data_IF_000514283804
#
_entry.id   IF_000514283804
#
_cell.length_a   1.000
_cell.length_b   1.000
_cell.length_c   1.000
_cell.angle_alpha   90.00
_cell.angle_beta   90.00
_cell.angle_gamma   90.00
#
_symmetry.space_group_name_H-M   'P 1'
#
loop_
_entity.id
_entity.type
_entity.pdbx_description
1 polymer ?
#
# COMPACT_ATOMS: atom_id res chain seq x y z
N UNK A 1 26.73 34.44 24.75
CA UNK A 1 25.81 34.29 25.02
C UNK A 1 25.42 35.49 23.80
N UNK A 2 24.26 34.69 23.32
CA UNK A 2 23.25 35.08 22.27
C UNK A 2 24.23 35.02 20.76
N UNK A 3 23.38 34.13 20.03
CA UNK A 3 22.92 33.50 18.76
C UNK A 3 21.99 32.28 18.30
N UNK A 4 20.48 32.80 19.01
CA UNK A 4 19.12 32.54 19.10
C UNK A 4 18.30 33.60 18.33
N UNK A 5 18.31 33.50 17.64
CA UNK A 5 18.01 34.46 16.70
C UNK A 5 17.19 34.37 15.29
N UNK A 6 16.06 34.39 14.92
CA UNK A 6 15.28 34.48 13.67
C UNK A 6 15.51 33.07 13.21
N UNK A 7 14.17 32.08 14.07
CA UNK A 7 12.91 30.76 13.39
C UNK A 7 11.74 32.14 12.85
N UNK A 8 11.97 32.46 11.66
CA UNK A 8 10.74 33.28 11.21
C UNK A 8 9.96 32.42 10.89
N UNK A 9 8.75 32.18 11.18
CA UNK A 9 7.41 31.23 10.75
C UNK A 9 7.36 31.94 9.38
N UNK A 10 8.50 31.50 8.60
CA UNK A 10 8.03 32.30 7.13
C UNK A 10 6.26 31.74 6.52
N UNK A 11 5.64 32.19 6.17
CA UNK A 11 4.51 32.16 5.44
C UNK A 11 4.83 31.15 4.11
N UNK A 12 4.41 29.93 3.88
CA UNK A 12 4.66 29.30 2.95
C UNK A 12 4.85 30.55 1.77
N UNK A 13 5.87 30.38 0.41
CA UNK A 13 5.43 30.38 -0.39
C UNK A 13 4.83 30.40 -1.76
N UNK A 14 4.07 31.49 -2.40
CA UNK A 14 2.96 30.29 -3.16
C UNK A 14 3.18 29.51 -4.18
N UNK A 15 4.54 29.49 -4.17
CA UNK A 15 5.26 28.08 -5.13
C UNK A 15 4.91 26.67 -3.76
N UNK A 16 5.44 27.16 -2.97
CA UNK A 16 5.62 26.30 -1.58
C UNK A 16 4.44 25.15 -1.61
N UNK A 17 3.07 26.07 -1.25
CA UNK A 17 1.61 25.78 -0.50
C UNK A 17 1.21 24.92 -2.28
N UNK A 18 1.16 25.65 -3.73
CA UNK A 18 0.85 24.99 -4.59
C UNK A 18 1.55 23.19 -4.61
N UNK A 19 2.98 23.03 -4.40
CA UNK A 19 3.87 21.64 -4.33
C UNK A 19 3.22 20.91 -3.56
N UNK A 20 2.77 21.65 -2.15
CA UNK A 20 2.18 20.83 -1.04
C UNK A 20 0.43 20.47 -1.46
N UNK A 21 0.13 21.15 -2.28
CA UNK A 21 -1.72 21.15 -2.67
C UNK A 21 -1.34 19.80 -3.99
N UNK A 22 -0.34 20.20 -4.46
CA UNK A 22 -0.18 18.72 -5.73
C UNK A 22 0.15 17.91 -4.98
N UNK A 23 0.83 17.64 -4.01
CA UNK A 23 1.21 16.40 -3.21
C UNK A 23 0.02 15.39 -2.51
N UNK A 24 -0.80 16.71 -2.04
CA UNK A 24 -2.29 16.13 -1.38
C UNK A 24 -2.91 15.43 -2.15
N UNK A 25 -3.06 15.99 -2.92
CA UNK A 25 -4.44 15.60 -3.94
C UNK A 25 -3.83 13.75 -4.88
N UNK A 26 -2.23 14.13 -5.09
CA UNK A 26 -1.88 13.14 -5.70
C UNK A 26 -1.89 11.66 -4.08
N UNK A 27 -1.74 12.24 -3.02
CA UNK A 27 -1.74 11.54 -2.34
C UNK A 27 -3.49 10.51 -1.50
N UNK A 28 -4.36 11.63 -2.11
CA UNK A 28 -5.83 11.02 -1.81
C UNK A 28 -5.89 9.63 -2.45
N UNK A 29 -5.26 9.37 -3.55
CA UNK A 29 -5.17 8.24 -4.22
C UNK A 29 -5.10 6.91 -3.19
N UNK A 30 -3.98 7.17 -2.23
CA UNK A 30 -4.06 6.51 -1.41
C UNK A 30 -5.06 6.06 -0.24
N UNK A 31 -5.60 7.69 -0.28
CA UNK A 31 -7.14 7.09 0.38
C UNK A 31 -8.02 6.72 0.02
N UNK A 32 -7.98 6.34 -1.44
CA UNK A 32 -9.21 5.58 -1.77
C UNK A 32 -9.10 4.34 -2.24
N UNK A 33 -7.57 4.16 -2.33
CA UNK A 33 -7.44 2.60 -2.40
C UNK A 33 -7.57 2.03 -0.77
N UNK A 34 -7.30 2.62 0.66
CA UNK A 34 -7.55 2.11 1.82
C UNK A 34 -9.43 2.31 1.78
N UNK A 35 -9.87 3.29 1.79
CA UNK A 35 -11.26 2.94 1.62
C UNK A 35 -12.38 1.85 1.58
N UNK A 36 -11.79 1.14 -0.29
CA UNK A 36 -11.69 0.15 -0.48
C UNK A 36 -11.34 -0.78 0.41
N UNK A 37 -10.50 -1.00 0.74
CA UNK A 37 -10.13 -2.18 1.74
C UNK A 37 -11.09 -2.41 3.41
N UNK A 38 -11.48 -1.19 3.88
CA UNK A 38 -12.28 -1.03 4.86
C UNK A 38 -13.92 -1.45 4.69
N UNK A 39 -14.13 -0.98 2.97
CA UNK A 39 -15.86 -0.94 3.17
C UNK A 39 -16.30 -2.10 2.84
N UNK A 40 -15.09 -2.85 2.04
CA UNK A 40 -15.56 -4.42 1.46
C UNK A 40 -16.29 -5.15 3.04
N UNK A 41 -15.01 -4.97 4.22
CA UNK A 41 -14.59 -5.56 5.52
C UNK A 41 -15.98 -5.46 5.91
N UNK A 42 -16.71 -4.43 6.01
CA UNK A 42 -18.15 -4.05 6.87
C UNK A 42 -19.45 -4.44 6.02
N UNK A 43 -19.04 -4.15 4.71
CA UNK A 43 -20.34 -5.19 3.89
C UNK A 43 -20.71 -6.33 3.45
N UNK A 44 -19.56 -7.18 3.53
CA UNK A 44 -19.41 -8.72 3.73
C UNK A 44 -20.47 -9.45 3.83
N UNK A 45 -20.19 -9.25 5.10
CA UNK A 45 -21.08 -9.74 6.59
C UNK A 45 -22.99 -9.64 5.61
N UNK A 46 -22.96 -8.28 5.05
CA UNK A 46 -24.85 -8.28 4.44
C UNK A 46 -24.86 -8.94 3.49
N UNK A 47 -24.02 -8.36 2.36
CA UNK A 47 -23.93 -8.96 1.27
C UNK A 47 -23.97 -10.71 1.19
N UNK A 48 -23.29 -11.18 1.88
CA UNK A 48 -23.42 -12.36 2.64
C UNK A 48 -24.54 -12.89 2.85
N UNK A 49 -25.31 -12.30 3.83
CA UNK A 49 -26.47 -12.57 4.28
C UNK A 49 -28.16 -12.24 3.19
N UNK A 50 -27.52 -11.26 2.71
CA UNK A 50 -28.32 -11.13 1.81
C UNK A 50 -28.69 -11.89 0.11
N UNK A 51 -27.67 -12.45 -0.79
CA UNK A 51 -27.78 -13.17 -1.15
C UNK A 51 -27.27 -14.68 -0.91
N UNK A 52 -27.29 -14.90 1.00
CA UNK A 52 -27.27 -16.71 0.65
C UNK A 52 -25.57 -17.02 0.28
N UNK A 53 -24.93 -16.19 0.68
CA UNK A 53 -23.52 -16.79 -0.26
C UNK A 53 -22.77 -17.26 0.88
N UNK A 54 -22.03 -18.38 0.60
CA UNK A 54 -21.14 -19.52 1.10
C UNK A 54 -19.60 -18.81 1.08
N UNK A 55 -18.62 -19.32 1.73
CA UNK A 55 -17.36 -18.74 2.16
C UNK A 55 -16.43 -18.59 0.94
N UNK A 56 -16.78 -19.92 0.22
CA UNK A 56 -16.16 -19.48 -1.09
C UNK A 56 -16.59 -18.03 -2.41
N UNK A 57 -18.06 -17.84 -2.51
CA UNK A 57 -18.56 -17.07 -2.69
C UNK A 57 -18.12 -15.56 -2.61
N UNK A 58 -17.65 -15.48 -1.05
CA UNK A 58 -17.65 -14.14 -0.26
C UNK A 58 -15.75 -14.28 -0.84
N UNK A 59 -15.51 -15.34 -0.54
CA UNK A 59 -13.99 -15.25 -1.25
C UNK A 59 -13.29 -14.49 -2.87
N UNK A 60 -14.62 -15.25 -3.61
CA UNK A 60 -14.53 -14.49 -5.02
C UNK A 60 -14.54 -13.08 -4.96
N UNK A 61 -15.81 -12.48 -4.16
CA UNK A 61 -15.99 -10.93 -4.23
C UNK A 61 -15.03 -10.02 -3.74
N UNK A 62 -14.42 -10.72 -2.71
CA UNK A 62 -12.95 -10.38 -2.32
C UNK A 62 -11.94 -10.30 -2.96
N UNK A 63 -11.28 -11.33 -3.45
CA UNK A 63 -10.39 -11.28 -3.89
C UNK A 63 -10.65 -10.98 -5.45
N UNK A 64 -11.44 -11.04 -6.53
CA UNK A 64 -11.78 -10.69 -7.93
C UNK A 64 -11.07 -9.20 -8.00
N UNK A 65 -11.21 -8.52 -6.92
CA UNK A 65 -10.31 -6.67 -7.19
C UNK A 65 -8.79 -6.99 -6.96
N UNK A 66 -8.15 -7.95 -6.60
CA UNK A 66 -6.70 -8.28 -6.65
C UNK A 66 -6.87 -8.34 -8.14
N UNK A 67 -7.21 -9.35 -8.80
CA UNK A 67 -7.17 -10.00 -9.84
C UNK A 67 -7.02 -8.38 -10.81
N UNK A 68 -8.09 -7.79 -10.56
CA UNK A 68 -8.12 -6.26 -11.20
C UNK A 68 -7.19 -5.06 -11.16
N UNK A 69 -6.46 -5.50 -9.85
CA UNK A 69 -5.58 -4.82 -9.25
C UNK A 69 -3.98 -5.24 -10.04
N UNK A 70 -4.12 -6.22 -10.22
CA UNK A 70 -2.90 -7.11 -10.73
C UNK A 70 -2.79 -6.13 -12.48
N UNK A 71 -3.87 -6.38 -12.88
CA UNK A 71 -4.23 -6.21 -14.66
C UNK A 71 -4.00 -4.79 -14.41
N UNK A 72 -4.44 -4.16 -13.46
CA UNK A 72 -4.73 -2.20 -13.47
C UNK A 72 -2.95 -1.87 -13.48
N UNK A 73 -1.91 -2.46 -12.70
CA UNK A 73 -0.63 -2.28 -12.59
C UNK A 73 0.00 -2.42 -13.77
N UNK A 74 0.02 -3.69 -14.49
CA UNK A 74 0.06 -4.29 -15.40
C UNK A 74 0.12 -3.11 -16.49
N UNK A 75 -1.30 -2.94 -17.04
CA UNK A 75 -1.49 -1.85 -17.58
C UNK A 75 -1.01 -0.16 -17.40
N UNK A 76 -0.81 -0.20 -16.08
CA UNK A 76 -0.57 1.46 -15.76
C UNK A 76 0.90 1.88 -15.92
N UNK A 77 1.97 1.04 -15.98
CA UNK A 77 3.41 1.71 -16.69
C UNK A 77 3.35 1.87 -18.30
N UNK A 78 2.44 1.42 -19.12
CA UNK A 78 2.27 1.87 -20.51
C UNK A 78 1.31 2.74 -20.86
N UNK A 79 0.29 3.06 -19.74
CA UNK A 79 -0.66 4.14 -20.07
C UNK A 79 -0.02 5.29 -19.65
N UNK A 80 0.48 5.37 -18.11
CA UNK A 80 1.49 6.16 -17.72
C UNK A 80 2.66 6.97 -18.66
N UNK A 81 3.14 6.12 -19.51
CA UNK A 81 4.18 6.38 -20.34
C UNK A 81 3.41 7.24 -21.56
N UNK A 82 2.56 6.60 -22.25
CA UNK A 82 1.59 7.04 -23.36
C UNK A 82 0.76 8.42 -22.76
N UNK A 83 -0.04 8.50 -22.51
CA UNK A 83 -0.96 9.37 -21.79
C UNK A 83 -0.50 10.52 -20.97
N UNK A 84 0.73 10.01 -20.19
CA UNK A 84 1.41 10.85 -18.96
C UNK A 84 0.51 10.48 -17.45
N UNK A 85 1.46 10.67 -16.75
CA UNK A 85 1.02 10.64 -15.18
C UNK A 85 -0.40 10.82 -14.88
N UNK A 86 -0.64 12.53 -15.06
CA UNK A 86 -2.31 12.93 -14.78
C UNK A 86 -3.04 12.10 -14.69
N UNK A 87 -3.23 12.23 -16.35
CA UNK A 87 -4.07 11.35 -17.17
C UNK A 87 -4.59 9.73 -16.92
N UNK A 88 -3.21 9.22 -16.83
CA UNK A 88 -3.60 7.57 -16.09
C UNK A 88 -4.62 7.78 -14.43
N UNK A 89 -3.61 9.12 -13.61
CA UNK A 89 -5.09 9.41 -12.27
C UNK A 89 -6.11 9.41 -13.16
N UNK A 90 -6.58 10.37 -13.12
CA UNK A 90 -7.85 10.40 -14.10
C UNK A 90 -8.76 9.35 -14.63
N UNK A 91 -8.39 8.40 -15.23
CA UNK A 91 -8.90 7.09 -15.48
C UNK A 91 -9.37 6.45 -14.52
N UNK A 92 -8.32 6.01 -13.51
CA UNK A 92 -8.27 5.76 -12.54
C UNK A 92 -9.37 5.91 -11.53
N UNK A 93 -9.39 7.68 -11.57
CA UNK A 93 -10.84 8.14 -10.52
C UNK A 93 -12.04 7.92 -11.21
N UNK A 94 -12.35 7.80 -12.52
CA UNK A 94 -13.44 7.99 -13.44
C UNK A 94 -13.77 6.09 -13.10
N UNK A 95 -12.86 5.32 -13.31
CA UNK A 95 -13.08 3.72 -12.83
C UNK A 95 -13.28 3.47 -11.41
N UNK A 96 -12.62 4.21 -10.54
CA UNK A 96 -13.13 3.78 -9.45
C UNK A 96 -14.85 4.33 -9.03
N UNK A 97 -15.32 5.74 -9.38
CA UNK A 97 -16.48 6.51 -9.48
C UNK A 97 -17.57 5.07 -10.18
N UNK A 98 -17.43 4.97 -11.52
CA UNK A 98 -18.27 3.84 -12.14
C UNK A 98 -17.99 2.40 -11.42
N UNK A 99 -16.97 2.18 -11.20
CA UNK A 99 -16.90 0.59 -10.23
C UNK A 99 -17.69 0.75 -8.58
N UNK A 100 -17.80 2.18 -7.89
CA UNK A 100 -18.25 2.37 -7.09
C UNK A 100 -19.89 2.11 -7.33
N UNK A 101 -20.27 3.10 -8.09
CA UNK A 101 -21.89 2.55 -8.39
C UNK A 101 -22.45 1.76 -8.92
N UNK A 102 -21.59 0.98 -9.56
CA UNK A 102 -21.76 -0.34 -10.50
C UNK A 102 -22.06 -1.47 -9.08
N UNK A 103 -21.16 -1.36 -8.24
CA UNK A 103 -21.22 -1.90 -6.64
C UNK A 103 -22.40 -1.95 -5.79
N UNK A 104 -22.93 -0.30 -6.15
CA UNK A 104 -23.90 -0.41 -4.98
C UNK A 104 -25.62 -0.68 -5.48
N UNK A 105 -25.13 -0.67 -7.21
CA UNK A 105 -26.05 -0.82 -7.72
C UNK A 105 -26.33 -2.37 -8.14
N UNK A 106 -25.68 -3.32 -7.88
CA UNK A 106 -25.34 -4.96 -8.25
C UNK A 106 -26.64 -5.71 -7.96
N UNK A 107 -27.28 -6.31 -8.97
CA UNK A 107 -28.28 -6.82 -8.59
C UNK A 107 -28.10 -8.25 -8.30
N UNK A 108 -26.65 -8.63 -8.34
CA UNK A 108 -26.64 -10.16 -8.24
C UNK A 108 -24.64 -10.48 -7.43
N UNK A 109 -24.44 -11.48 -7.36
CA UNK A 109 -23.17 -11.46 -6.80
C UNK A 109 -22.02 -11.29 -8.30
N UNK A 110 -22.47 -11.99 -9.46
CA UNK A 110 -21.69 -11.86 -10.46
C UNK A 110 -21.54 -10.19 -10.84
N UNK A 111 -22.87 -9.51 -10.64
CA UNK A 111 -22.17 -7.99 -11.06
C UNK A 111 -21.41 -7.48 -10.08
N UNK A 112 -21.44 -8.04 -8.64
CA UNK A 112 -20.53 -7.38 -7.78
C UNK A 112 -18.99 -7.81 -8.20
N UNK A 113 -18.70 -9.20 -8.59
CA UNK A 113 -17.49 -9.69 -8.74
C UNK A 113 -16.98 -8.49 -9.95
N UNK A 114 -17.79 -8.13 -11.34
CA UNK A 114 -17.21 -7.68 -12.31
C UNK A 114 -17.27 -6.11 -11.68
N UNK A 115 -18.14 -5.70 -10.67
CA UNK A 115 -17.62 -4.14 -10.54
C UNK A 115 -16.31 -4.32 -9.62
N UNK A 116 -16.72 -5.22 -8.43
CA UNK A 116 -14.88 -5.39 -7.32
C UNK A 116 -13.49 -5.57 -8.79
N UNK A 117 -13.62 -6.29 -9.72
CA UNK A 117 -12.91 -5.91 -11.16
C UNK A 117 -12.77 -4.91 -11.74
N UNK A 118 -13.88 -3.87 -11.84
CA UNK A 118 -13.27 -2.96 -12.18
C UNK A 118 -12.97 -1.47 -11.83
N UNK A 119 -13.11 -1.69 -10.00
CA UNK A 119 -12.35 -1.26 -8.96
C UNK A 119 -10.95 -1.61 -8.65
N UNK A 120 -10.62 -2.90 -8.92
CA UNK A 120 -9.13 -3.30 -8.60
C UNK A 120 -8.73 -2.80 -9.88
N UNK A 121 -8.82 -2.63 -11.32
CA UNK A 121 -8.34 -1.96 -12.32
C UNK A 121 -7.74 -0.71 -11.95
N UNK A 122 -8.79 0.46 -11.41
CA UNK A 122 -8.98 1.83 -10.95
C UNK A 122 -7.58 1.48 -9.80
N UNK A 123 -7.52 0.72 -8.93
CA UNK A 123 -6.77 0.56 -7.52
C UNK A 123 -5.20 0.28 -8.04
N UNK A 124 -5.32 -0.70 -9.27
CA UNK A 124 -3.90 -0.84 -9.88
C UNK A 124 -3.40 -0.22 -10.41
N UNK A 125 -4.08 0.73 -11.41
CA UNK A 125 -3.35 2.16 -12.04
C UNK A 125 -3.35 2.88 -10.84
N UNK A 126 -4.07 3.59 -9.91
CA UNK A 126 -3.88 4.41 -8.65
C UNK A 126 -2.64 4.26 -8.28
N UNK A 127 -2.06 2.88 -7.54
CA UNK A 127 -1.18 2.47 -6.63
C UNK A 127 -0.06 2.60 -7.20
N UNK A 128 0.45 2.43 -8.58
CA UNK A 128 1.48 2.53 -9.52
C UNK A 128 1.82 4.11 -9.83
N UNK A 129 0.38 4.34 -10.60
CA UNK A 129 0.84 5.66 -11.00
C UNK A 129 0.90 7.21 -9.94
N UNK A 130 0.21 6.87 -8.84
CA UNK A 130 0.16 7.70 -8.06
C UNK A 130 1.94 8.12 -6.88
N UNK A 131 2.04 6.94 -6.57
CA UNK A 131 3.69 7.45 -6.02
C UNK A 131 4.66 7.50 -6.60
N UNK A 132 4.50 7.14 -8.39
CA UNK A 132 5.44 7.34 -9.83
C UNK A 132 5.08 8.72 -9.61
N UNK A 133 3.93 9.53 -9.86
CA UNK A 133 3.97 11.10 -9.87
C UNK A 133 4.13 11.76 -8.91
N UNK A 134 3.92 11.52 -7.49
CA UNK A 134 4.54 12.17 -6.19
C UNK A 134 6.22 12.22 -6.36
N UNK A 135 6.75 11.32 -7.03
CA UNK A 135 8.08 10.99 -7.00
C UNK A 135 8.56 12.32 -7.73
N UNK A 136 7.94 12.14 -8.83
CA UNK A 136 8.68 13.14 -10.29
C UNK A 136 7.96 14.67 -9.72
N UNK A 137 7.28 15.28 -8.89
CA UNK A 137 6.78 16.57 -8.92
C UNK A 137 7.49 16.89 -7.40
N UNK A 138 7.10 15.61 -6.42
CA UNK A 138 7.80 16.61 -5.18
C UNK A 138 9.32 16.43 -5.51
N UNK A 139 9.08 18.35 -4.35
CA UNK A 139 10.79 18.44 -4.21
C UNK A 139 11.67 17.55 -3.33
N UNK A 140 13.57 17.50 -3.82
CA UNK A 140 14.09 16.42 -2.89
C UNK A 140 13.78 16.28 -2.03
N UNK A 141 14.19 17.09 -1.19
CA UNK A 141 14.09 17.31 -0.04
C UNK A 141 12.81 16.59 0.63
N UNK A 142 11.80 16.46 0.23
CA UNK A 142 10.38 16.16 0.90
C UNK A 142 9.66 14.97 0.43
N UNK A 143 10.31 14.51 -0.96
CA UNK A 143 9.93 13.41 -1.97
C UNK A 143 9.82 11.84 -0.61
N UNK A 144 10.30 11.35 0.07
CA UNK A 144 10.29 10.43 1.09
C UNK A 144 9.10 11.09 2.11
N UNK A 145 9.00 12.00 2.60
CA UNK A 145 7.91 12.24 3.43
C UNK A 145 6.52 12.37 3.00
N UNK A 146 6.73 12.36 1.36
CA UNK A 146 5.59 12.35 0.39
C UNK A 146 5.75 11.70 0.32
N UNK A 147 5.72 10.13 0.39
CA UNK A 147 5.90 8.86 -0.36
C UNK A 147 5.35 8.20 1.00
N UNK A 148 5.70 8.91 2.30
CA UNK A 148 4.68 8.17 3.67
C UNK A 148 3.59 8.36 3.69
N UNK A 149 3.37 9.86 3.50
CA UNK A 149 1.85 10.68 3.08
C UNK A 149 1.03 9.73 2.39
N UNK A 150 1.29 9.26 1.13
CA UNK A 150 0.66 8.60 0.35
C UNK A 150 0.40 7.20 1.40
N UNK A 151 1.08 6.21 1.89
CA UNK A 151 0.56 5.28 3.23
C UNK A 151 -0.53 5.48 3.50
N UNK A 152 0.45 6.83 4.67
CA UNK A 152 -0.39 7.17 5.38
C UNK A 152 -1.77 7.74 5.50
N UNK A 153 -2.59 8.32 4.29
CA UNK A 153 -3.71 8.46 3.33
C UNK A 153 -3.96 7.08 3.00
N UNK A 154 -3.44 5.81 2.71
CA UNK A 154 -4.22 4.15 3.23
C UNK A 154 -4.54 4.19 4.14
N UNK A 155 -3.96 4.23 5.17
CA UNK A 155 -4.40 3.91 6.57
C UNK A 155 -5.03 4.81 6.90
N UNK A 156 -5.70 5.57 6.70
CA UNK A 156 -6.13 6.80 7.13
C UNK A 156 -7.78 6.56 6.32
N UNK A 157 -7.95 6.05 4.84
CA UNK A 157 -8.92 5.60 4.22
C UNK A 157 -9.60 4.56 4.73
N UNK A 158 -9.01 3.25 5.01
CA UNK A 158 -8.81 1.99 6.12
C UNK A 158 -9.82 2.47 7.38
N UNK A 159 -9.74 3.84 7.83
CA UNK A 159 -10.32 3.93 9.47
C UNK A 159 -11.11 5.01 8.67
N UNK A 160 -11.69 5.69 8.16
CA UNK A 160 -12.91 6.06 7.35
C UNK A 160 -13.84 5.17 7.14
N UNK A 161 -13.19 4.05 6.13
CA UNK A 161 -14.11 3.31 6.27
C UNK A 161 -14.53 2.34 7.06
N UNK A 162 -13.97 2.27 8.04
CA UNK A 162 -14.41 1.38 9.18
C UNK A 162 -15.78 2.93 9.81
N UNK A 163 -15.18 3.77 10.02
CA UNK A 163 -15.86 4.68 10.58
C UNK A 163 -17.46 4.78 9.43
N UNK A 164 -17.63 4.78 8.66
CA UNK A 164 -18.05 4.75 7.28
C UNK A 164 -19.83 3.68 7.61
N UNK A 165 -18.84 2.35 7.52
CA UNK A 165 -19.49 1.21 7.09
C UNK A 165 -20.37 1.20 9.09
N UNK A 166 -20.07 2.03 9.89
CA UNK A 166 -20.61 1.86 11.32
C UNK A 166 -21.50 2.56 11.40
N UNK A 167 -21.08 3.92 10.59
CA UNK A 167 -22.12 4.84 10.22
C UNK A 167 -23.53 4.52 9.39
N UNK A 168 -23.16 3.92 8.26
CA UNK A 168 -24.07 3.40 7.76
C UNK A 168 -25.16 2.03 7.78
N UNK A 169 -24.42 1.01 8.70
CA UNK A 169 -24.69 -0.01 9.27
C UNK A 169 -25.99 0.69 10.50
N UNK A 170 -25.93 1.27 10.80
CA UNK A 170 -27.44 2.08 11.50
C UNK A 170 -28.85 2.58 10.27
N UNK A 171 -28.52 3.14 9.47
CA UNK A 171 -29.55 3.81 8.59
C UNK A 171 -29.62 2.95 6.94
N UNK A 172 -28.85 2.51 6.69
CA UNK A 172 -28.70 2.49 5.18
C UNK A 172 -28.30 0.65 4.77
N UNK A 173 -28.16 0.32 3.65
CA UNK A 173 -28.10 -1.15 3.05
C UNK A 173 -26.53 -1.33 3.01
N UNK A 174 -25.58 -2.19 2.43
CA UNK A 174 -24.80 -2.50 2.31
C UNK A 174 -24.34 -1.92 0.87
N UNK A 175 -25.51 -1.66 -0.40
CA UNK A 175 -25.39 -0.82 -1.33
C UNK A 175 -24.64 0.35 -0.91
N UNK A 176 -25.01 1.04 0.14
CA UNK A 176 -24.22 2.66 0.51
C UNK A 176 -22.89 2.23 0.85
N UNK A 177 -22.66 0.87 1.58
CA UNK A 177 -21.53 1.29 2.01
C UNK A 177 -20.51 1.28 0.93
N UNK A 178 -20.82 0.58 -0.41
CA UNK A 178 -19.65 0.47 -1.63
C UNK A 178 -19.74 1.70 -2.48
N UNK A 179 -21.45 2.32 -2.08
CA UNK A 179 -21.43 3.56 -2.91
C UNK A 179 -20.74 4.74 -2.51
N UNK A 180 -20.55 4.92 -1.11
CA UNK A 180 -20.25 5.45 -0.60
C UNK A 180 -18.48 6.50 -1.29
N UNK A 181 -17.84 5.45 -1.68
CA UNK A 181 -16.67 5.73 -2.43
C UNK A 181 -16.66 6.35 -3.50
N UNK A 182 -17.38 6.73 -4.13
CA UNK A 182 -18.07 7.30 -5.75
C UNK A 182 -17.50 8.80 -4.87
N UNK A 183 -17.91 9.46 -3.89
CA UNK A 183 -17.97 10.80 -2.93
C UNK A 183 -16.64 11.07 -3.56
N UNK A 184 -15.26 10.97 -2.76
CA UNK A 184 -13.59 11.20 -2.51
C UNK A 184 -13.67 10.50 -3.54
N UNK A 185 -13.98 9.75 -4.85
CA UNK A 185 -13.03 9.70 -5.78
C UNK A 185 -13.52 10.49 -6.70
N UNK A 186 -15.01 11.34 -6.62
CA UNK A 186 -15.08 12.34 -7.10
C UNK A 186 -14.25 14.16 -6.96
N UNK A 187 -14.34 14.07 -5.43
CA UNK A 187 -13.12 14.98 -5.40
C UNK A 187 -11.78 14.76 -5.59
N UNK A 188 -11.18 13.59 -5.68
CA UNK A 188 -9.94 12.86 -6.29
C UNK A 188 -10.01 13.36 -7.51
N UNK A 189 -10.91 13.26 -8.53
CA UNK A 189 -11.09 13.49 -9.88
C UNK A 189 -10.89 14.76 -10.05
N UNK A 190 -11.64 15.71 -9.48
CA UNK A 190 -11.83 17.19 -9.42
C UNK A 190 -10.07 17.31 -9.19
N UNK A 191 -9.80 17.05 -7.69
CA UNK A 191 -8.56 18.05 -7.47
C UNK A 191 -7.38 17.25 -8.77
N UNK A 192 -7.27 16.10 -9.22
CA UNK A 192 -6.30 15.44 -10.50
C UNK A 192 -6.48 16.18 -11.84
N UNK A 193 -8.28 16.36 -12.00
CA UNK A 193 -7.67 17.73 -13.50
C UNK A 193 -7.49 18.95 -13.29
N UNK A 194 -7.28 19.38 -11.76
CA UNK A 194 -6.44 20.54 -11.44
C UNK A 194 -4.40 20.51 -11.41
N UNK A 195 -4.00 19.23 -11.42
CA UNK A 195 -2.45 18.93 -11.60
C UNK A 195 -1.93 19.19 -12.30
N UNK A 196 -0.86 19.62 -12.67
CA UNK A 196 -0.11 19.83 -13.36
C UNK A 196 0.71 18.19 -14.36
N UNK A 197 0.56 18.36 -15.70
CA UNK A 197 1.78 17.05 -15.76
C UNK A 197 3.29 16.80 -15.42
N UNK A 198 3.41 15.68 -15.34
CA UNK A 198 4.87 15.39 -14.87
C UNK A 198 5.87 16.12 -15.78
N UNK A 199 6.81 16.77 -14.96
CA UNK A 199 7.92 17.53 -15.50
C UNK A 199 8.71 16.26 -16.70
N UNK A 200 8.90 15.30 -15.89
CA UNK A 200 9.52 14.02 -16.55
C UNK A 200 8.99 13.41 -17.71
N UNK A 201 7.83 13.24 -17.69
CA UNK A 201 7.08 13.14 -18.54
C UNK A 201 7.03 14.13 -19.89
N UNK A 202 6.92 15.11 -19.34
CA UNK A 202 7.16 16.17 -20.43
C UNK A 202 8.57 16.31 -21.36
N UNK A 203 9.43 16.04 -20.43
CA UNK A 203 10.89 16.04 -21.13
C UNK A 203 11.06 14.67 -21.92
N UNK A 204 10.39 13.92 -21.44
CA UNK A 204 10.44 12.97 -22.32
C UNK A 204 10.08 12.49 -23.92
N UNK A 205 8.58 13.75 -24.15
CA UNK A 205 8.07 13.96 -24.77
C UNK A 205 8.76 15.12 -25.77
N UNK A 206 10.07 15.36 -25.80
CA UNK A 206 10.55 16.52 -25.69
C UNK A 206 9.72 17.76 -25.93
N UNK A 207 8.87 18.10 -24.50
CA UNK A 207 7.93 19.62 -24.25
C UNK A 207 8.85 20.49 -23.31
N UNK A 208 10.57 20.76 -23.51
CA UNK A 208 11.39 21.61 -22.26
C UNK A 208 10.29 22.44 -21.86
N UNK A 209 10.09 23.55 -22.32
CA UNK A 209 9.39 24.62 -22.31
C UNK A 209 8.14 24.68 -21.62
N UNK A 210 7.67 23.06 -21.88
CA UNK A 210 6.16 23.48 -20.78
C UNK A 210 6.72 22.42 -19.19
N UNK A 211 7.75 21.38 -19.09
CA UNK A 211 8.87 20.79 -18.18
C UNK A 211 9.20 22.34 -17.19
N UNK A 212 10.03 23.07 -17.77
CA UNK A 212 10.49 23.95 -17.36
C UNK A 212 9.10 25.12 -16.56
N UNK A 213 8.44 24.72 -17.07
CA UNK A 213 7.05 26.08 -16.99
C UNK A 213 6.45 25.46 -15.54
N UNK A 214 6.26 24.02 -15.38
CA UNK A 214 6.16 23.38 -14.25
C UNK A 214 6.79 23.19 -13.38
N UNK A 215 7.81 23.26 -13.90
CA UNK A 215 9.42 23.21 -12.58
C UNK A 215 8.99 24.77 -11.30
N UNK A 216 8.85 25.66 -12.26
CA UNK A 216 9.43 27.39 -11.69
C UNK A 216 7.85 27.54 -11.07
N UNK A 217 6.88 26.57 -11.17
CA UNK A 217 5.77 26.70 -10.33
C UNK A 217 5.51 26.16 -9.18
N UNK A 218 6.18 25.09 -9.20
CA UNK A 218 6.71 23.66 -8.14
C UNK A 218 7.74 24.31 -6.97
N UNK A 219 8.89 24.53 -7.76
CA UNK A 219 9.66 25.16 -6.71
C UNK A 219 9.70 26.93 -6.49
N UNK A 220 9.97 27.44 -5.39
CA UNK A 220 9.98 27.93 -4.79
C UNK A 220 11.59 28.87 -5.30
N UNK A 221 12.73 28.60 -5.53
CA UNK A 221 13.93 29.05 -6.36
C UNK A 221 14.18 28.40 -7.13
N UNK A 222 14.09 29.60 -8.38
CA UNK A 222 14.65 29.08 -10.38
C UNK A 222 15.76 28.40 -9.81
N UNK A 223 16.31 28.39 -8.89
CA UNK A 223 17.99 27.46 -9.27
C UNK A 223 18.09 25.90 -8.87
N UNK A 224 17.03 25.99 -7.78
CA UNK A 224 16.43 24.63 -7.50
C UNK A 224 15.49 23.71 -9.08
N UNK A 225 14.63 24.98 -9.66
CA UNK A 225 13.96 24.31 -10.74
C UNK A 225 14.97 23.88 -11.77
N UNK A 226 15.68 24.57 -11.97
CA UNK A 226 17.37 24.43 -12.97
C UNK A 226 17.90 23.41 -12.71
N UNK A 227 18.37 23.06 -11.91
CA UNK A 227 18.97 21.72 -11.18
C UNK A 227 17.88 20.40 -11.27
N UNK A 228 16.95 20.52 -10.80
CA UNK A 228 15.63 19.43 -11.41
C UNK A 228 15.32 18.72 -13.05
N UNK A 229 15.67 20.37 -13.33
CA UNK A 229 15.63 20.21 -15.10
C UNK A 229 17.13 19.31 -15.84
N UNK A 230 17.97 19.87 -15.11
CA UNK A 230 19.11 19.03 -15.79
C UNK A 230 19.16 17.89 -15.44
N UNK A 231 19.43 17.34 -14.28
CA UNK A 231 19.54 15.92 -13.59
C UNK A 231 18.09 15.49 -14.23
N UNK A 232 17.00 15.55 -14.67
CA UNK A 232 16.39 14.95 -15.34
C UNK A 232 16.42 14.97 -16.68
N UNK A 233 17.17 15.92 -17.80
CA UNK A 233 18.01 15.48 -18.80
C UNK A 233 18.79 14.30 -19.05
N UNK A 234 19.77 14.36 -18.08
CA UNK A 234 20.85 13.45 -18.02
C UNK A 234 20.42 11.62 -17.88
N UNK A 235 19.09 11.90 -16.85
CA UNK A 235 18.44 10.62 -16.61
C UNK A 235 17.50 10.03 -17.61
N UNK A 236 17.15 10.85 -18.51
CA UNK A 236 16.28 10.42 -19.74
C UNK A 236 17.58 9.87 -21.29
N UNK A 237 18.67 10.71 -20.83
CA UNK A 237 19.60 10.00 -21.60
C UNK A 237 19.96 8.40 -21.52
N UNK A 238 20.10 8.39 -20.45
CA UNK A 238 20.16 6.53 -20.12
C UNK A 238 19.20 5.95 -20.19
N UNK A 239 19.57 5.23 -21.48
CA UNK A 239 18.22 3.97 -21.75
C UNK A 239 17.68 3.32 -20.75
N UNK A 240 16.81 3.46 -19.89
CA UNK A 240 16.05 2.44 -18.92
C UNK A 240 15.47 0.96 -19.87
N UNK A 241 16.47 0.21 -19.44
CA UNK A 241 16.89 -1.09 -20.03
C UNK A 241 16.35 -2.23 -19.32
N UNK A 242 15.31 -2.32 -18.45
CA UNK A 242 14.56 -3.67 -17.51
C UNK A 242 14.22 -5.24 -18.40
N UNK A 243 14.02 -5.25 -19.34
CA UNK A 243 13.74 -6.10 -19.30
C UNK A 243 14.74 -6.57 -20.65
N UNK A 244 15.71 -6.02 -20.82
CA UNK A 244 17.38 -6.40 -21.36
C UNK A 244 18.23 -6.57 -20.15
N UNK A 245 18.05 -5.74 -19.27
CA UNK A 245 18.97 -6.44 -17.69
C UNK A 245 18.26 -7.51 -17.42
N UNK A 246 17.40 -7.78 -16.83
CA UNK A 246 16.67 -8.81 -16.68
C UNK A 246 17.13 -10.35 -17.44
N UNK A 247 17.36 -9.88 -18.44
CA UNK A 247 17.87 -11.66 -19.70
C UNK A 247 19.66 -11.56 -19.35
N UNK A 248 19.84 -10.26 -19.45
CA UNK A 248 21.30 -10.20 -18.97
C UNK A 248 22.41 -10.45 -18.24
N UNK A 249 21.60 -9.59 -16.95
CA UNK A 249 22.43 -9.86 -15.97
C UNK A 249 21.60 -10.93 -14.51
N UNK A 250 22.87 -11.32 -14.35
CA UNK A 250 22.55 -12.68 -13.20
C UNK A 250 22.32 -11.52 -12.26
N UNK A 251 22.74 -10.20 -11.45
CA UNK A 251 23.01 -10.17 -10.65
C UNK A 251 21.10 -9.08 -9.94
N UNK A 252 21.01 -8.38 -11.10
CA UNK A 252 19.79 -7.69 -11.55
C UNK A 252 18.57 -8.79 -11.08
N UNK A 253 18.57 -9.81 -11.37
CA UNK A 253 17.23 -11.23 -11.45
C UNK A 253 17.83 -11.51 -10.20
N UNK A 254 18.60 -11.50 -9.49
CA UNK A 254 18.96 -11.99 -7.96
C UNK A 254 18.18 -10.49 -7.16
N UNK A 255 18.32 -9.02 -7.19
CA UNK A 255 17.98 -7.99 -6.90
C UNK A 255 16.01 -8.35 -6.87
N UNK A 256 15.63 -8.28 -8.41
CA UNK A 256 14.45 -8.52 -8.71
C UNK A 256 13.14 -9.77 -7.72
N UNK A 257 14.61 -10.86 -7.72
CA UNK A 257 13.45 -11.99 -7.39
C UNK A 257 13.39 -11.82 -5.86
N UNK A 258 14.47 -10.97 -5.00
CA UNK A 258 14.32 -10.22 -3.42
C UNK A 258 13.30 -9.55 -3.40
N UNK A 259 13.28 -8.81 -4.29
CA UNK A 259 11.79 -7.50 -4.73
C UNK A 259 10.55 -8.60 -4.22
N UNK A 260 10.70 -9.24 -5.07
CA UNK A 260 9.84 -10.91 -5.46
C UNK A 260 8.85 -11.32 -4.59
N UNK A 261 10.27 -12.22 -3.73
CA UNK A 261 9.92 -12.90 -2.74
C UNK A 261 9.23 -12.31 -1.35
N UNK A 262 10.46 -10.75 -1.22
CA UNK A 262 9.98 -9.71 0.17
C UNK A 262 8.24 -9.57 -0.27
N UNK A 263 7.80 -9.11 -0.99
CA UNK A 263 6.41 -9.02 -1.86
C UNK A 263 5.37 -10.39 -1.27
N UNK A 264 5.71 -11.45 -1.42
CA UNK A 264 4.85 -12.62 -1.39
C UNK A 264 4.78 -12.83 0.27
N UNK A 265 6.05 -12.86 1.04
CA UNK A 265 5.91 -12.82 2.55
C UNK A 265 5.70 -11.75 2.92
N UNK A 266 5.18 -10.59 2.95
CA UNK A 266 4.56 -9.16 2.89
C UNK A 266 2.69 -9.83 3.11
N UNK A 267 2.20 -10.39 1.85
CA UNK A 267 0.91 -10.82 1.99
C UNK A 267 0.99 -12.02 2.54
N UNK A 268 1.75 -12.98 3.17
CA UNK A 268 1.82 -14.25 3.50
C UNK A 268 1.46 -13.71 5.33
N UNK A 269 1.85 -12.04 5.42
CA UNK A 269 1.73 -12.19 6.93
C UNK A 269 0.20 -12.41 7.64
N UNK A 270 -0.76 -12.18 6.31
CA UNK A 270 -1.69 -12.68 6.76
C UNK A 270 -2.05 -10.95 7.16
N UNK A 271 -1.96 -9.75 6.58
CA UNK A 271 -2.56 -8.36 7.89
C UNK A 271 -3.90 -8.25 6.92
N UNK A 272 -3.83 -8.71 5.42
CA UNK A 272 -4.80 -8.06 4.34
C UNK A 272 -6.14 -8.89 4.51
N UNK A 273 -5.92 -10.57 4.93
CA UNK A 273 -7.22 -11.00 5.51
C UNK A 273 -7.58 -10.25 6.91
N UNK A 274 -6.65 -10.12 7.58
CA UNK A 274 -7.21 -9.32 8.59
C UNK A 274 -8.32 -8.14 8.30
N UNK A 275 -7.84 -7.77 7.57
CA UNK A 275 -8.60 -6.07 7.13
C UNK A 275 -9.43 -6.55 6.06
N UNK A 276 -9.93 -7.23 5.81
CA UNK A 276 -10.75 -7.60 4.58
C UNK A 276 -11.92 -8.59 5.40
N UNK A 277 -11.30 -9.36 6.48
CA UNK A 277 -12.57 -10.13 7.20
C UNK A 277 -12.51 -10.25 8.75
N UNK A 278 -12.19 -8.82 9.05
CA UNK A 278 -12.33 -8.45 10.25
C UNK A 278 -13.22 -9.18 11.48
N UNK A 279 -14.63 -8.47 10.56
CA UNK A 279 -15.54 -8.39 11.57
C UNK A 279 -15.91 -10.10 11.92
N UNK A 280 -15.62 -11.28 10.56
CA UNK A 280 -15.74 -12.40 10.61
C UNK A 280 -14.84 -13.31 11.80
N UNK A 281 -13.68 -12.31 12.30
CA UNK A 281 -12.59 -12.75 12.98
C UNK A 281 -13.12 -12.18 14.69
N UNK A 282 -13.77 -11.46 14.49
CA UNK A 282 -14.46 -10.54 16.00
C UNK A 282 -15.52 -11.55 16.06
N UNK A 283 -16.13 -11.96 15.48
CA UNK A 283 -17.18 -13.23 15.14
C UNK A 283 -16.88 -14.12 16.30
N UNK A 284 -15.28 -15.11 15.53
CA UNK A 284 -15.52 -15.81 15.79
C UNK A 284 -14.42 -16.17 17.69
N UNK A 285 -13.88 -14.77 17.93
CA UNK A 285 -13.72 -14.02 19.06
C UNK A 285 -14.67 -14.26 19.87
N UNK A 286 -15.92 -14.01 19.49
CA UNK A 286 -17.31 -14.31 20.64
C UNK A 286 -18.07 -13.04 20.76
N UNK A 287 -17.80 -12.23 19.44
CA UNK A 287 -18.32 -10.81 19.52
C UNK A 287 -19.89 -10.91 19.38
N UNK A 288 -21.19 -10.94 20.19
CA UNK A 288 -21.94 -11.44 19.79
C UNK A 288 -23.00 -10.35 18.73
N UNK A 289 -22.50 -9.42 18.48
CA UNK A 289 -23.33 -7.99 17.83
C UNK A 289 -22.60 -7.99 16.96
N UNK A 290 -23.13 -7.94 15.35
CA UNK A 290 -22.43 -7.24 14.36
C UNK A 290 -21.90 -5.73 14.59
N UNK A 291 -22.61 -4.94 15.63
CA UNK A 291 -22.43 -3.76 15.90
C UNK A 291 -21.13 -3.85 16.52
N UNK A 292 -21.01 -4.63 17.41
CA UNK A 292 -19.92 -4.80 18.19
C UNK A 292 -18.30 -5.18 17.52
N UNK A 293 -18.98 -5.81 16.49
CA UNK A 293 -17.77 -6.19 15.68
C UNK A 293 -17.51 -5.20 14.72
N UNK A 294 -17.99 -4.26 13.88
CA UNK A 294 -17.70 -3.20 13.42
C UNK A 294 -17.17 -2.16 14.33
N UNK A 295 -17.29 -1.90 15.70
CA UNK A 295 -16.60 -1.15 16.33
C UNK A 295 -15.30 -1.77 16.39
N UNK A 296 -14.91 -2.99 16.71
CA UNK A 296 -13.64 -3.35 17.00
C UNK A 296 -13.00 -3.07 15.53
N UNK A 297 -13.49 -3.20 14.28
CA UNK A 297 -13.03 -2.64 12.84
C UNK A 297 -12.25 -1.44 13.35
N UNK A 298 -12.90 -0.43 13.68
CA UNK A 298 -12.86 0.92 13.59
C UNK A 298 -11.45 1.31 14.86
N UNK A 299 -11.39 0.43 16.02
CA UNK A 299 -10.51 0.40 16.75
C UNK A 299 -9.22 -0.29 16.04
N UNK A 300 -9.32 -1.30 15.13
CA UNK A 300 -8.08 -2.05 14.37
C UNK A 300 -7.47 -0.53 13.35
N UNK A 301 -8.46 0.04 12.80
CA UNK A 301 -8.56 0.89 12.26
C UNK A 301 -7.40 2.33 12.77
N UNK A 302 -7.83 2.76 13.97
CA UNK A 302 -7.24 3.65 14.86
C UNK A 302 -5.70 2.64 14.90
N UNK A 303 -5.59 1.84 15.67
CA UNK A 303 -4.32 0.97 15.80
C UNK A 303 -3.31 1.10 14.46
N UNK A 304 -3.79 0.80 13.28
CA UNK A 304 -3.26 1.06 11.93
C UNK A 304 -2.82 2.50 11.98
N UNK A 305 -3.86 3.60 11.91
CA UNK A 305 -2.93 4.76 11.63
C UNK A 305 -2.04 5.10 12.43
N UNK A 306 -2.21 4.89 13.90
CA UNK A 306 -1.34 5.54 15.23
C UNK A 306 0.48 4.47 14.59
N UNK A 307 -0.16 3.25 14.42
CA UNK A 307 1.35 2.72 14.47
C UNK A 307 2.24 2.90 13.31
N UNK A 308 1.35 3.65 12.34
CA UNK A 308 2.05 3.82 11.09
C UNK A 308 2.59 5.22 11.44
N UNK A 309 2.41 5.90 11.99
CA UNK A 309 3.05 7.25 12.61
C UNK A 309 4.52 6.85 13.50
N UNK A 310 3.79 5.75 14.08
CA UNK A 310 5.02 5.50 15.09
C UNK A 310 6.59 4.76 13.93
N UNK A 311 5.83 3.81 12.59
CA UNK A 311 6.44 3.52 11.83
C UNK A 311 7.61 4.65 11.34
N UNK A 312 6.87 5.61 10.81
CA UNK A 312 7.56 6.77 10.02
C UNK A 312 8.57 7.75 11.01
N UNK A 313 8.68 7.63 12.02
CA UNK A 313 9.09 8.22 13.05
C UNK A 313 10.70 7.66 13.80
N UNK A 314 10.45 5.96 13.81
CA UNK A 314 11.55 5.21 13.70
C UNK A 314 12.11 4.61 12.61
N UNK A 315 11.59 4.40 11.69
CA UNK A 315 12.22 4.06 10.46
C UNK A 315 14.17 4.43 10.16
N UNK A 316 14.15 5.46 9.81
CA UNK A 316 15.58 6.29 9.72
C UNK A 316 16.43 6.21 10.89
N UNK A 317 15.57 5.49 12.11
CA UNK A 317 16.74 5.77 13.25
C UNK A 317 16.97 5.10 13.75
N UNK A 318 16.15 3.36 13.44
CA UNK A 318 16.36 2.45 13.93
C UNK A 318 17.50 0.82 12.60
N UNK A 319 16.99 1.47 11.64
CA UNK A 319 17.42 0.84 10.75
C UNK A 319 16.37 -0.46 10.18
N UNK A 320 16.52 -0.91 8.77
CA UNK A 320 15.33 -1.75 8.17
C UNK A 320 15.41 -3.25 8.96
N UNK A 321 16.48 -3.99 8.72
CA UNK A 321 16.29 -5.41 9.28
C UNK A 321 15.98 -4.96 10.83
N UNK A 322 16.42 -4.34 12.01
CA UNK A 322 15.99 -4.56 13.16
C UNK A 322 14.49 -4.35 13.37
N UNK A 323 14.12 -3.48 12.49
CA UNK A 323 11.92 -3.04 12.47
C UNK A 323 11.53 -4.40 12.52
N UNK A 324 12.10 -5.14 11.22
CA UNK A 324 11.77 -5.80 10.66
C UNK A 324 11.38 -7.20 11.23
N UNK A 325 12.55 -7.39 12.12
CA UNK A 325 12.54 -8.83 13.08
C UNK A 325 11.48 -8.77 14.01
N UNK A 326 12.05 -7.55 14.92
CA UNK A 326 10.34 -6.72 15.33
C UNK A 326 9.64 -7.09 15.37
N UNK A 327 8.90 -6.71 14.34
CA UNK A 327 7.77 -6.14 13.33
C UNK A 327 7.10 -8.32 13.49
N UNK A 328 8.13 -9.24 12.27
CA UNK A 328 7.79 -10.41 12.57
C UNK A 328 7.56 -10.98 13.91
N UNK A 329 8.58 -11.10 14.93
CA UNK A 329 8.57 -11.80 15.92
C UNK A 329 7.14 -10.80 16.76
N UNK A 330 6.52 -9.77 16.77
CA UNK A 330 5.74 -9.40 17.57
C UNK A 330 3.96 -9.90 16.41
N UNK A 331 4.24 -10.02 15.34
CA UNK A 331 3.06 -10.68 14.34
C UNK A 331 2.99 -12.20 14.79
N UNK A 332 4.14 -12.79 14.74
CA UNK A 332 4.26 -14.17 15.28
C UNK A 332 3.35 -14.56 16.72
N UNK A 333 3.68 -13.79 17.67
CA UNK A 333 3.25 -13.56 18.76
C UNK A 333 1.63 -13.53 18.86
N UNK A 334 1.18 -12.47 18.43
CA UNK A 334 -0.40 -11.99 17.92
C UNK A 334 -0.72 -12.74 17.44
N UNK A 335 -0.64 -13.62 15.98
CA UNK A 335 -1.11 -14.93 15.38
C UNK A 335 -0.97 -15.95 16.50
N UNK A 336 -0.05 -16.31 17.11
CA UNK A 336 0.17 -17.71 17.78
C UNK A 336 -0.69 -17.49 19.04
N UNK A 337 -0.81 -16.38 19.65
CA UNK A 337 -1.40 -16.14 20.82
C UNK A 337 -3.30 -16.37 20.31
N UNK A 338 -3.42 -15.52 19.58
CA UNK A 338 -5.08 -15.64 18.78
C UNK A 338 -5.39 -17.13 18.61
N UNK A 339 -4.49 -17.93 17.79
CA UNK A 339 -4.53 -19.21 17.37
C UNK A 339 -4.98 -20.14 18.61
N UNK A 340 -3.75 -19.88 19.98
CA UNK A 340 -4.46 -21.06 20.72
C UNK A 340 -5.71 -20.20 21.70
N UNK A 341 -5.85 -18.90 21.51
CA UNK A 341 -7.24 -18.20 22.17
C UNK A 341 -8.29 -19.17 21.60
N UNK A 342 -8.87 -19.12 20.50
CA UNK A 342 -9.44 -19.84 19.70
C UNK A 342 -9.56 -21.14 20.02
N UNK A 343 -8.67 -22.12 20.14
CA UNK A 343 -8.38 -23.43 20.42
C UNK A 343 -9.14 -23.90 21.46
N UNK A 344 -8.49 -22.97 22.88
CA UNK A 344 -9.28 -23.36 24.01
C UNK A 344 -10.43 -23.08 24.11
N UNK A 345 -11.55 -22.34 23.10
CA UNK A 345 -12.23 -21.61 23.75
C UNK A 345 -12.81 -20.75 23.64
N UNK A 346 -13.05 -19.19 23.10
CA UNK A 346 -12.93 -17.89 23.60
C UNK A 346 -14.76 -17.86 24.85
N UNK A 347 -14.08 -18.58 25.90
CA UNK A 347 -15.08 -18.39 26.77
C UNK A 347 -15.17 -17.33 27.73
N UNK A 348 -15.74 -16.12 27.72
CA UNK A 348 -16.07 -14.95 28.62
C UNK A 348 -14.86 -13.80 28.15
N UNK A 349 -15.09 -12.75 29.13
CA UNK A 349 -14.81 -11.38 28.57
C UNK A 349 -13.23 -11.31 28.50
N UNK A 350 -12.71 -12.15 29.46
CA UNK A 350 -11.22 -12.14 29.50
C UNK A 350 -10.62 -12.86 28.31
N UNK A 351 -10.97 -13.58 27.90
CA UNK A 351 -10.93 -14.39 26.80
C UNK A 351 -10.59 -13.79 25.31
N UNK A 352 -12.08 -12.79 25.46
CA UNK A 352 -12.90 -11.99 24.30
C UNK A 352 -11.37 -10.27 24.40
N UNK A 353 -11.19 -10.07 25.48
CA UNK A 353 -10.02 -8.85 25.61
C UNK A 353 -8.74 -9.41 25.18
N UNK A 354 -8.25 -10.29 25.48
CA UNK A 354 -7.06 -10.87 24.71
C UNK A 354 -7.06 -11.17 23.11
N UNK A 355 -8.16 -11.66 22.65
CA UNK A 355 -7.87 -12.43 21.42
C UNK A 355 -8.03 -11.13 20.69
N UNK A 356 -8.89 -9.39 21.05
CA UNK A 356 -8.67 -8.51 20.60
C UNK A 356 -7.17 -7.79 20.56
N UNK A 357 -6.76 -7.85 21.93
CA UNK A 357 -5.35 -7.61 22.18
C UNK A 357 -4.39 -8.03 21.39
N UNK A 358 -4.46 -9.74 21.35
CA UNK A 358 -3.38 -10.20 20.46
C UNK A 358 -3.87 -9.72 18.81
N UNK A 359 -4.77 -9.51 18.12
CA UNK A 359 -4.95 -9.06 17.26
C UNK A 359 -4.36 -7.11 17.16
N UNK A 360 -4.84 -6.96 17.74
CA UNK A 360 -4.27 -5.55 17.64
C UNK A 360 -2.67 -5.12 17.63
N UNK A 361 -2.28 -6.18 18.50
CA UNK A 361 -0.85 -6.38 18.65
C UNK A 361 -0.05 -6.55 17.44
N UNK A 362 -0.78 -7.61 16.66
CA UNK A 362 -0.19 -8.24 15.40
C UNK A 362 0.06 -6.88 14.39
N UNK A 363 -1.46 -6.24 14.12
CA UNK A 363 -1.73 -5.59 13.22
C UNK A 363 -0.43 -3.97 13.52
N UNK A 364 -0.43 -3.51 14.80
CA UNK A 364 0.39 -2.60 15.20
C UNK A 364 1.92 -3.53 14.83
N UNK A 365 2.42 -4.45 15.24
CA UNK A 365 3.12 -5.12 14.40
C UNK A 365 3.77 -5.15 13.20
N UNK A 366 2.84 -5.30 12.34
CA UNK A 366 2.79 -5.22 10.88
C UNK A 366 2.88 -3.45 9.94
N UNK A 367 2.01 -3.13 11.12
CA UNK A 367 1.93 -1.08 10.47
C UNK A 367 3.15 -0.17 10.71
N UNK A 368 4.18 -0.99 12.11
CA UNK A 368 5.20 -0.52 12.35
C UNK A 368 6.90 -1.04 11.58
N UNK A 369 6.37 -2.27 10.89
CA UNK A 369 6.96 -3.27 10.10
C UNK A 369 7.31 -3.06 8.87
N UNK A 370 6.04 -4.62 8.56
CA UNK A 370 6.12 -5.14 6.91
C UNK A 370 5.43 -4.29 6.12
N UNK A 371 4.53 -3.46 6.37
CA UNK A 371 3.87 -2.40 5.86
C UNK A 371 4.57 -1.53 5.32
N UNK A 372 5.19 -0.47 5.64
CA UNK A 372 5.93 0.17 4.78
C UNK A 372 7.60 -0.30 4.39
N UNK A 373 8.21 -1.15 5.32
CA UNK A 373 9.74 -1.22 5.33
C UNK A 373 10.13 -2.38 3.87
N UNK A 374 8.54 -2.98 3.22
CA UNK A 374 9.14 -4.38 2.03
C UNK A 374 8.88 -3.09 1.06
N UNK A 375 7.97 -2.11 0.73
CA UNK A 375 7.97 -1.34 -0.28
C UNK A 375 9.65 -0.71 -0.27
N UNK A 376 9.83 0.41 0.79
CA UNK A 376 10.96 1.14 0.85
C UNK A 376 12.62 -0.53 0.36
N UNK A 377 12.67 -1.43 0.92
CA UNK A 377 13.56 -2.09 0.38
C UNK A 377 13.55 -2.58 -0.93
N UNK A 378 12.30 -3.07 -1.15
CA UNK A 378 11.82 -2.97 -3.20
C UNK A 378 12.56 -2.08 -4.12
N UNK A 379 12.63 -0.95 -3.47
CA UNK A 379 13.07 0.44 -3.94
C UNK A 379 14.50 0.52 -3.64
N UNK A 380 15.07 0.13 -2.70
CA UNK A 380 16.39 0.80 -2.12
C UNK A 380 17.12 -0.77 -2.72
N UNK A 381 17.13 -1.78 -2.82
CA UNK A 381 17.75 -3.19 -3.35
C UNK A 381 17.73 -3.05 -4.73
N UNK A 382 17.31 -2.40 -5.77
CA UNK A 382 17.01 -2.58 -7.03
C UNK A 382 18.15 -1.21 -8.14
N UNK A 383 18.26 -1.46 -8.70
CA UNK A 383 19.82 -0.38 -9.49
C UNK A 383 18.33 0.10 -10.27
N UNK A 384 19.61 1.73 -10.55
CA UNK A 384 18.76 2.70 -11.15
C UNK A 384 18.36 2.44 -12.42
N UNK A 385 19.50 1.71 -13.47
CA UNK A 385 19.05 0.98 -14.89
C UNK A 385 17.69 0.41 -15.06
N UNK A 386 17.35 -0.04 -13.96
CA UNK A 386 16.13 -1.33 -14.21
C UNK A 386 15.18 -1.30 -12.98
N UNK A 387 15.03 -0.41 -12.12
CA UNK A 387 14.06 0.33 -11.05
C UNK A 387 12.60 -0.11 -10.89
N UNK A 388 12.35 0.70 -12.34
CA UNK A 388 11.21 0.70 -12.30
C UNK A 388 10.32 -0.05 -12.90
N UNK A 389 11.31 -1.54 -13.32
CA UNK A 389 11.16 -2.68 -13.96
C UNK A 389 10.74 -3.77 -12.69
N UNK A 390 11.88 -3.68 -11.98
CA UNK A 390 11.85 -4.25 -10.92
C UNK A 390 10.29 -4.14 -9.35
N UNK A 391 10.38 -2.85 -9.68
CA UNK A 391 9.19 -2.07 -9.03
C UNK A 391 7.77 -3.05 -9.10
N UNK A 392 7.36 -2.74 -10.23
CA UNK A 392 7.01 -3.48 -11.40
C UNK A 392 5.95 -4.71 -11.49
N UNK A 393 7.69 -5.67 -11.15
CA UNK A 393 6.84 -7.43 -11.40
C UNK A 393 7.05 -6.91 -9.55
N UNK A 394 7.54 -6.52 -8.95
CA UNK A 394 7.14 -7.18 -7.68
C UNK A 394 5.81 -6.56 -7.40
N UNK A 395 5.29 -5.34 -7.97
CA UNK A 395 3.45 -5.00 -7.42
C UNK A 395 3.16 -5.79 -7.82
N UNK A 396 3.36 -6.44 -8.95
CA UNK A 396 2.33 -7.00 -9.56
C UNK A 396 2.58 -9.04 -8.92
N UNK A 397 3.48 -9.13 -8.36
CA UNK A 397 2.97 -10.51 -7.18
C UNK A 397 2.76 -10.49 -5.75
N UNK A 398 2.53 -9.18 -5.39
CA UNK A 398 1.86 -8.30 -4.43
C UNK A 398 0.69 -8.49 -4.81
N UNK A 399 0.27 -8.12 -5.60
CA UNK A 399 -1.23 -8.64 -6.02
C UNK A 399 -1.71 -9.64 -6.19
N UNK A 400 -1.23 -10.51 -6.76
CA UNK A 400 -0.99 -12.06 -7.12
C UNK A 400 -1.39 -12.61 -5.56
N UNK A 401 -0.19 -12.48 -4.87
CA UNK A 401 0.06 -13.01 -3.45
C UNK A 401 -1.77 -12.43 -2.81
N UNK A 402 -1.50 -11.37 -2.75
CA UNK A 402 -2.81 -10.83 -1.97
C UNK A 402 -4.06 -11.87 -2.37
N UNK A 403 -4.24 -11.55 -3.62
CA UNK A 403 -5.59 -12.16 -4.38
C UNK A 403 -5.45 -13.98 -3.63
N UNK A 404 -4.43 -14.77 -3.75
CA UNK A 404 -4.17 -15.76 -3.37
C UNK A 404 -5.15 -16.22 -1.92
N UNK A 405 -3.76 -15.33 -1.06
CA UNK A 405 -4.33 -15.17 0.56
C UNK A 405 -5.96 -15.10 0.87
N UNK A 406 -6.31 -13.94 0.06
CA UNK A 406 -7.64 -13.73 0.21
C UNK A 406 -8.62 -14.48 -0.25
N UNK A 407 -8.13 -15.49 -1.04
CA UNK A 407 -9.11 -15.91 -2.08
C UNK A 407 -9.25 -17.83 -1.10
N UNK A 408 -8.34 -17.70 -0.33
CA UNK A 408 -8.14 -18.86 0.43
C UNK A 408 -8.54 -18.92 2.04
N UNK A 409 -8.65 -17.94 2.38
CA UNK A 409 -8.83 -17.81 3.79
C UNK A 409 -9.87 -18.30 4.86
N UNK A 410 -10.92 -17.99 4.17
CA UNK A 410 -12.46 -18.42 4.99
C UNK A 410 -12.47 -20.08 4.77
N UNK A 411 -11.71 -20.54 3.40
CA UNK A 411 -11.68 -21.72 3.12
C UNK A 411 -10.17 -22.54 4.10
N UNK A 412 -9.84 -22.04 4.20
CA UNK A 412 -8.69 -22.34 5.48
C UNK A 412 -9.33 -22.58 6.43
N UNK A 413 -9.71 -21.68 7.31
CA UNK A 413 -11.11 -21.94 8.53
C UNK A 413 -12.06 -22.66 8.24
N UNK A 414 -12.67 -23.28 7.31
CA UNK A 414 -13.60 -24.31 7.38
C UNK A 414 -12.92 -25.50 6.92
N UNK A 415 -11.98 -25.99 6.93
CA UNK A 415 -11.37 -27.03 6.35
C UNK A 415 -10.00 -27.19 6.84
N UNK A 416 -8.89 -26.37 7.70
CA UNK A 416 -7.98 -26.43 8.78
C UNK A 416 -8.54 -26.22 9.65
N UNK A 417 -9.40 -25.27 10.41
CA UNK A 417 -10.11 -25.02 11.43
C UNK A 417 -9.69 -23.49 12.07
N UNK A 418 -9.95 -22.63 12.34
CA UNK A 418 -9.92 -21.58 12.67
C UNK A 418 -8.46 -21.02 13.51
N UNK A 419 -8.25 -22.22 14.54
CA UNK A 419 -7.13 -21.83 15.56
C UNK A 419 -5.86 -22.34 14.43
N UNK A 420 -6.22 -23.67 13.70
CA UNK A 420 -4.71 -23.45 13.29
C UNK A 420 -4.55 -22.87 11.68
N UNK A 421 -5.51 -22.21 11.36
CA UNK A 421 -4.95 -21.29 10.02
C UNK A 421 -4.59 -19.59 10.83
N UNK A 422 -4.79 -19.38 12.02
CA UNK A 422 -3.83 -18.26 12.80
C UNK A 422 -2.47 -19.01 12.96
N UNK A 423 -2.29 -20.10 13.27
CA UNK A 423 -1.04 -20.35 13.88
C UNK A 423 -0.13 -20.88 12.31
N UNK A 424 -0.89 -21.05 11.21
CA UNK A 424 -0.17 -21.44 10.41
C UNK A 424 0.18 -19.89 9.85
N UNK A 425 -0.68 -18.83 10.16
CA UNK A 425 -0.04 -17.73 9.56
C UNK A 425 1.12 -16.91 10.56
N UNK A 426 1.30 -17.31 11.78
CA UNK A 426 2.35 -17.11 13.09
C UNK A 426 3.88 -17.83 11.98
N UNK A 427 3.10 -19.15 11.44
CA UNK A 427 4.64 -19.46 11.07
C UNK A 427 5.16 -19.18 10.11
N UNK A 428 4.21 -18.63 9.61
CA UNK A 428 4.69 -17.92 8.27
C UNK A 428 5.56 -16.82 8.29
N UNK A 429 4.70 -16.16 9.69
CA UNK A 429 5.86 -14.81 10.18
C UNK A 429 7.07 -15.22 10.74
N UNK A 430 7.52 -16.04 11.21
CA UNK A 430 8.57 -16.39 11.29
C UNK A 430 9.90 -17.17 10.52
N UNK A 431 9.05 -17.70 9.39
CA UNK A 431 9.58 -18.34 8.57
C UNK A 431 10.67 -16.58 7.33
N UNK A 432 9.40 -15.75 7.54
CA UNK A 432 9.57 -14.77 7.19
C UNK A 432 10.53 -14.00 7.73
N UNK A 433 10.79 -14.03 9.46
CA UNK A 433 11.74 -13.53 9.91
C UNK A 433 13.04 -14.10 9.49
N UNK A 434 12.99 -15.18 9.21
CA UNK A 434 13.99 -16.28 9.02
C UNK A 434 14.93 -15.89 7.54
N UNK A 435 13.83 -15.55 6.83
CA UNK A 435 14.45 -15.39 5.28
C UNK A 435 15.08 -13.76 5.56
N UNK A 436 14.70 -12.77 6.08
CA UNK A 436 14.89 -11.67 6.18
C UNK A 436 16.65 -11.85 6.98
N UNK A 437 16.46 -12.72 7.78
CA UNK A 437 17.83 -13.00 8.49
C UNK A 437 19.03 -12.99 6.99
N UNK A 438 18.28 -14.25 6.29
CA UNK A 438 19.55 -15.01 5.70
C UNK A 438 20.14 -14.13 4.01
N UNK A 439 18.38 -13.06 3.66
CA UNK A 439 18.70 -12.97 2.54
C UNK A 439 18.60 -11.37 2.33
N UNK A 440 18.21 -10.68 3.35
CA UNK A 440 17.90 -8.87 3.09
C UNK A 440 19.25 -8.61 4.16
N UNK A 441 19.93 -7.40 2.98
CA UNK A 441 20.62 -6.36 3.08
C UNK A 441 20.01 -5.14 4.56
N UNK A 442 21.15 -4.64 5.25
CA UNK A 442 20.72 -3.01 5.97
C UNK A 442 21.24 -2.26 4.88
N UNK A 443 20.29 -1.58 4.70
CA UNK A 443 20.34 -0.37 3.85
C UNK A 443 20.02 1.13 4.30
N UNK A 444 20.28 1.25 5.63
CA UNK A 444 20.22 2.63 6.33
C UNK A 444 21.79 3.29 6.31
N UNK A 445 21.42 4.21 5.45
CA UNK A 445 22.60 5.00 5.57
C UNK A 445 23.61 4.87 4.20
N UNK A 446 23.21 3.64 3.40
CA UNK A 446 23.89 3.68 2.17
C UNK A 446 23.68 4.37 0.80
N UNK A 447 24.14 4.78 0.53
CA UNK A 447 24.00 5.24 -1.10
C UNK A 447 23.19 4.52 -2.02
N UNK A 448 22.19 4.65 -2.91
CA UNK A 448 21.71 3.83 -4.06
C UNK A 448 22.68 3.14 -4.85
N UNK A 449 23.34 4.62 -4.96
CA UNK A 449 24.34 4.05 -6.43
C UNK A 449 25.56 2.82 -5.68
N UNK A 450 25.79 2.97 -3.92
CA UNK A 450 26.99 2.07 -3.98
C UNK A 450 26.00 0.56 -3.62
N UNK A 451 24.56 0.36 -3.61
CA UNK A 451 24.06 -0.37 -3.47
C UNK A 451 24.07 -1.08 -4.86
N UNK A 452 23.51 -0.41 -5.73
CA UNK A 452 23.89 -0.89 -7.62
C UNK A 452 24.85 -1.43 -7.49
N UNK A 453 26.01 -0.41 -7.22
CA UNK A 453 27.65 -0.92 -7.40
C UNK A 453 27.96 -2.36 -7.29
N UNK A 454 27.93 -2.33 -5.35
CA UNK A 454 28.14 -3.58 -4.91
C UNK A 454 27.14 -4.94 -5.81
N UNK A 455 25.88 -4.96 -5.71
CA UNK A 455 25.02 -5.80 -6.65
C UNK A 455 25.64 -6.27 -7.58
N UNK A 456 26.04 -5.16 -8.75
CA UNK A 456 26.36 -5.43 -10.19
C UNK A 456 28.27 -5.87 -9.85
N UNK A 457 28.89 -5.90 -8.84
CA UNK A 457 30.18 -6.32 -8.45
C UNK A 457 29.92 -8.14 -8.34
N UNK A 458 28.69 -8.01 -8.47
CA UNK A 458 28.18 -9.99 -7.04
C UNK A 458 28.66 -9.99 -6.27
N UNK A 459 28.50 -8.82 -5.44
CA UNK A 459 28.31 -9.04 -3.91
C UNK A 459 26.97 -9.86 -3.78
N UNK A 460 26.78 -10.49 -2.33
CA UNK A 460 25.77 -11.52 -1.45
C UNK A 460 24.89 -10.82 -1.53
N UNK A 461 23.27 -10.81 -1.91
CA UNK A 461 22.48 -9.87 -1.28
C UNK A 461 22.40 -9.47 0.22
N UNK A 462 22.48 -10.29 1.03
CA UNK A 462 22.67 -9.74 2.37
C UNK A 462 24.12 -8.74 2.69
N UNK A 463 24.70 -8.80 2.01
CA UNK A 463 26.09 -8.12 2.61
C UNK A 463 26.26 -6.51 1.56
N UNK A 464 25.29 -6.41 0.64
CA UNK A 464 24.75 -4.96 0.18
C UNK A 464 25.14 -4.16 1.01
N UNK A 465 26.14 -2.69 0.61
CA UNK A 465 26.35 -1.85 1.46
C UNK A 465 27.62 -1.34 3.14
N UNK A 466 27.72 -2.80 3.09
CA UNK A 466 28.41 -3.30 3.96
C UNK A 466 29.88 -3.04 3.51
N UNK A 467 30.90 -2.29 3.88
CA UNK A 467 32.52 -1.83 3.71
C UNK A 467 32.93 -3.11 3.60
N UNK A 468 34.05 -3.48 2.65
CA UNK A 468 35.28 -4.60 2.69
C UNK A 468 35.83 -3.40 4.48
#
# INVERSE_FOLDING_TARGET
MSTFADSRISTPSKSRRYGLFVCLMAALAGLLFGLDIGVISGALPFIAKHFVLGDRAQEWIVSSMMVGAAIGALGAGWLSWRLGRRYALVLAAILFIAGSLWSGFAPSPEHLIGARLLLGLAVGMASFTAPLYLSEVAPRHVRGAMISTYQLMITVGILAAFLSNIGLSYVADWRWMLGVIAIPAAFFLAGVLALPDSPRWLLQRNRADEARAVLQRLYANPDDAQAELEQVNDDNTRPQRGWSLLRKNSNFRRSVLLGVVLQIFQQLTGINVVMYYAPRIFELAGFATHEQQLWATVIVGLVNVLATFGAIAFVDRWGRKPILYAGCAVMAAGMCSLGFLLHAGVAGLTSQILAVASLLFFIAGFAMSAGPLVWILCSEIQPQQGRDFGIAVSTLVNWVANMAVAATFLSLLSTVGEANTFVLYAILNVVFAIFVFFFVPETRGVSLEKLGSDLMAGMRLRDLGKGK
#
